data_IF_760881565274
#
_entry.id   IF_760881565274
#
_cell.length_a   1.000
_cell.length_b   1.000
_cell.length_c   1.000
_cell.angle_alpha   90.00
_cell.angle_beta   90.00
_cell.angle_gamma   90.00
#
_symmetry.space_group_name_H-M   'P 1'
#
loop_
_entity.id
_entity.type
_entity.pdbx_description
1 polymer ?
#
# COMPACT_ATOMS: atom_id res chain seq x y z
N UNK A 1 6.25 -32.96 -26.07
CA UNK A 1 5.04 -31.87 -26.23
C UNK A 1 6.06 -31.47 -24.52
N UNK A 2 6.92 -30.33 -25.15
CA UNK A 2 7.39 -29.60 -23.85
C UNK A 2 6.31 -28.57 -23.40
N UNK A 3 5.76 -28.85 -22.31
CA UNK A 3 5.38 -28.03 -21.25
C UNK A 3 5.26 -26.50 -21.35
N UNK A 4 5.13 -25.64 -21.59
CA UNK A 4 5.31 -23.98 -21.69
C UNK A 4 5.60 -23.69 -20.22
N UNK A 5 6.33 -23.07 -19.40
CA UNK A 5 6.71 -22.80 -18.09
C UNK A 5 5.60 -21.86 -18.19
N UNK A 6 4.75 -21.72 -17.15
CA UNK A 6 4.05 -20.57 -16.67
C UNK A 6 4.64 -19.52 -15.99
N UNK A 7 5.24 -19.96 -15.02
CA UNK A 7 5.80 -19.12 -13.85
C UNK A 7 7.23 -19.60 -14.08
N UNK A 8 7.98 -18.62 -13.46
CA UNK A 8 10.16 -18.70 -13.09
C UNK A 8 10.01 -18.39 -11.96
N UNK A 9 10.61 -18.68 -10.73
CA UNK A 9 10.99 -18.10 -9.30
C UNK A 9 12.21 -18.67 -8.84
N UNK A 10 12.99 -17.88 -8.45
CA UNK A 10 14.59 -18.26 -7.29
C UNK A 10 13.70 -17.74 -5.99
N UNK A 11 14.24 -18.80 -5.22
CA UNK A 11 14.32 -19.23 -3.85
C UNK A 11 15.37 -18.51 -2.75
N UNK A 12 14.60 -18.10 -1.93
CA UNK A 12 15.87 -17.03 -1.22
C UNK A 12 17.11 -17.82 -0.35
N UNK A 13 16.61 -18.82 -0.30
CA UNK A 13 18.01 -20.06 -0.20
C UNK A 13 18.77 -20.10 -1.52
N UNK A 14 18.61 -19.84 -2.57
CA UNK A 14 19.90 -19.97 -3.68
C UNK A 14 19.79 -18.69 -4.38
N UNK A 15 19.11 -17.45 -3.44
CA UNK A 15 19.22 -15.97 -4.39
C UNK A 15 19.45 -14.91 -3.07
N UNK A 16 20.16 -15.77 -2.51
CA UNK A 16 20.88 -14.45 -1.16
C UNK A 16 19.93 -13.47 -0.18
N UNK A 17 18.90 -14.65 0.26
CA UNK A 17 17.58 -13.89 0.26
C UNK A 17 16.88 -13.01 -0.17
N UNK A 18 16.95 -12.94 -1.17
CA UNK A 18 15.77 -11.89 -2.20
C UNK A 18 14.75 -13.59 -2.92
N UNK A 19 13.52 -13.27 -2.82
CA UNK A 19 12.39 -13.94 -3.46
C UNK A 19 12.25 -12.92 -4.92
N UNK A 20 12.33 -13.70 -6.17
CA UNK A 20 12.21 -12.99 -7.20
C UNK A 20 10.98 -14.10 -7.96
N UNK A 21 9.49 -13.47 -8.67
CA UNK A 21 8.90 -14.11 -9.27
C UNK A 21 9.03 -13.70 -10.62
N UNK A 22 8.84 -14.42 -11.92
CA UNK A 22 8.56 -13.84 -13.23
C UNK A 22 6.93 -15.41 -13.35
N UNK A 23 6.29 -14.49 -14.04
CA UNK A 23 5.27 -14.94 -14.54
C UNK A 23 4.87 -14.70 -15.79
N UNK A 24 3.39 -14.88 -16.65
CA UNK A 24 2.99 -14.85 -17.91
C UNK A 24 1.79 -14.29 -17.62
N UNK A 25 1.09 -14.26 -15.94
CA UNK A 25 -0.07 -13.70 -15.73
C UNK A 25 -0.08 -13.52 -14.63
N UNK A 26 -0.77 -12.37 -14.17
CA UNK A 26 -1.08 -11.14 -12.73
C UNK A 26 -1.59 -12.68 -11.77
N UNK A 27 -1.13 -12.61 -10.48
CA UNK A 27 -1.88 -13.11 -9.61
C UNK A 27 -2.79 -12.67 -9.36
N UNK A 28 -4.01 -13.50 -9.38
CA UNK A 28 -5.79 -12.56 -8.82
C UNK A 28 -5.54 -12.92 -7.61
N UNK A 29 -6.47 -12.77 -6.74
CA UNK A 29 -6.95 -11.99 -5.86
C UNK A 29 -7.62 -14.08 -5.31
N UNK A 30 -8.19 -14.52 -6.33
CA UNK A 30 -8.96 -15.73 -6.19
C UNK A 30 -8.30 -16.61 -7.23
N UNK A 31 -6.92 -17.07 -7.12
CA UNK A 31 -6.22 -17.72 -7.88
C UNK A 31 -6.88 -19.40 -8.05
N UNK A 32 -6.83 -20.17 -9.36
CA UNK A 32 -7.29 -21.31 -9.15
C UNK A 32 -5.78 -22.17 -10.60
N UNK A 33 -5.64 -23.15 -10.69
CA UNK A 33 -4.84 -23.55 -11.34
C UNK A 33 -3.41 -23.70 -11.24
N UNK A 34 -2.83 -23.55 -11.85
CA UNK A 34 -1.01 -22.99 -11.81
C UNK A 34 -1.25 -21.59 -10.78
N UNK A 35 -1.71 -21.08 -11.42
CA UNK A 35 -1.97 -19.74 -10.55
C UNK A 35 -1.72 -19.49 -8.75
N UNK A 36 -2.84 -21.00 -8.76
CA UNK A 36 -2.77 -21.16 -7.08
C UNK A 36 -1.38 -22.02 -6.51
N UNK A 37 -0.64 -22.83 -7.30
CA UNK A 37 0.46 -23.69 -6.75
C UNK A 37 1.57 -22.35 -7.06
N UNK A 38 1.36 -21.60 -8.02
CA UNK A 38 2.61 -20.15 -8.08
C UNK A 38 2.38 -19.32 -6.48
N UNK A 39 1.35 -19.59 -5.87
CA UNK A 39 1.16 -18.58 -5.03
C UNK A 39 1.48 -19.01 -3.69
N UNK A 40 1.20 -20.22 -3.46
CA UNK A 40 1.16 -21.33 -2.42
C UNK A 40 2.80 -21.17 -2.90
N UNK A 41 3.77 -21.44 -3.67
CA UNK A 41 5.35 -21.26 -3.73
C UNK A 41 6.01 -20.28 -3.33
N UNK A 42 5.29 -18.95 -3.84
CA UNK A 42 5.61 -18.19 -3.54
C UNK A 42 5.53 -17.22 -2.14
N UNK A 43 4.32 -17.79 -1.36
CA UNK A 43 4.38 -17.79 0.19
C UNK A 43 5.18 -18.65 1.15
N UNK A 44 5.82 -19.92 0.66
CA UNK A 44 6.78 -20.43 1.09
C UNK A 44 7.69 -20.12 0.90
N UNK A 45 8.25 -19.39 -0.41
CA UNK A 45 9.35 -18.66 -0.13
C UNK A 45 9.72 -17.26 0.67
N UNK A 46 8.20 -16.63 0.21
CA UNK A 46 8.61 -14.97 1.37
C UNK A 46 8.79 -15.68 2.49
N UNK A 47 8.05 -16.50 3.29
CA UNK A 47 8.09 -17.33 4.74
C UNK A 47 9.63 -17.60 5.37
N UNK A 48 10.28 -18.17 3.80
CA UNK A 48 11.66 -18.42 4.25
C UNK A 48 12.91 -17.65 4.38
N UNK A 49 12.31 -15.95 3.88
CA UNK A 49 13.24 -15.15 3.99
C UNK A 49 13.80 -14.42 5.26
N UNK A 50 14.80 -14.51 5.52
CA UNK A 50 15.68 -14.61 6.77
C UNK A 50 15.53 -13.17 7.22
N UNK A 51 15.14 -12.90 8.43
CA UNK A 51 15.35 -11.93 9.44
C UNK A 51 16.16 -11.97 10.45
N UNK A 52 17.46 -11.53 9.70
CA UNK A 52 18.92 -11.03 10.79
C UNK A 52 18.83 -10.45 11.94
N UNK A 53 18.33 -9.36 11.71
CA UNK A 53 17.76 -7.71 12.25
C UNK A 53 16.83 -7.63 12.79
N UNK A 54 16.77 -6.95 13.88
CA UNK A 54 15.14 -6.24 14.44
C UNK A 54 15.43 -4.59 13.63
N UNK A 55 15.56 -4.08 12.35
CA UNK A 55 16.07 -2.86 12.00
C UNK A 55 15.50 -2.94 10.31
N UNK A 56 15.42 -4.36 9.97
CA UNK A 56 15.10 -4.46 8.75
C UNK A 56 13.42 -4.36 8.30
N UNK A 57 13.63 -3.68 6.93
CA UNK A 57 12.29 -3.41 6.45
C UNK A 57 12.09 -4.67 5.39
N UNK A 58 10.53 -4.84 4.95
CA UNK A 58 10.35 -5.66 3.87
C UNK A 58 10.17 -4.68 2.75
N UNK A 59 10.95 -4.98 1.49
CA UNK A 59 11.25 -4.33 0.40
C UNK A 59 10.29 -5.27 -0.41
N UNK A 60 9.38 -4.85 -1.33
CA UNK A 60 8.13 -5.93 -2.23
C UNK A 60 8.16 -4.90 -3.47
N UNK A 61 8.73 -5.27 -4.71
CA UNK A 61 8.63 -4.65 -5.71
C UNK A 61 8.09 -5.66 -6.67
N UNK A 62 6.74 -4.45 -7.76
CA UNK A 62 6.14 -5.50 -8.86
C UNK A 62 6.42 -4.76 -9.85
N UNK A 63 6.46 -5.71 -11.28
CA UNK A 63 6.73 -4.64 -12.13
C UNK A 63 5.94 -5.53 -13.90
N UNK A 64 5.49 -4.62 -14.19
CA UNK A 64 4.81 -4.98 -15.56
C UNK A 64 4.45 -3.38 -16.38
N UNK A 65 5.21 -3.93 -17.87
CA UNK A 65 4.25 -3.10 -18.88
C UNK A 65 2.77 -3.18 -18.92
N UNK A 66 2.39 -4.03 -19.20
CA UNK A 66 0.99 -4.32 -19.12
C UNK A 66 0.07 -3.06 -18.73
N UNK A 67 -1.18 -2.69 -19.38
CA UNK A 67 -2.22 -1.85 -19.12
C UNK A 67 -2.95 -2.36 -18.28
N UNK A 68 -3.83 -1.71 -17.40
CA UNK A 68 -4.72 -1.84 -16.43
C UNK A 68 -4.59 -1.22 -15.25
N UNK A 69 -5.73 -1.64 -14.10
CA UNK A 69 -5.69 -1.38 -12.63
C UNK A 69 -5.05 -2.12 -11.61
N UNK A 70 -3.81 -1.28 -11.30
CA UNK A 70 -3.43 -2.16 -10.22
C UNK A 70 -2.75 -1.56 -9.37
N UNK A 71 -3.14 -1.97 -7.80
CA UNK A 71 -2.96 -1.60 -6.58
C UNK A 71 -1.64 -2.14 -6.09
N UNK A 72 -0.82 -1.27 -5.58
CA UNK A 72 0.67 -2.02 -5.50
C UNK A 72 0.57 -2.63 -4.55
N UNK A 73 -0.45 -2.56 -3.45
CA UNK A 73 -0.24 -3.16 -1.55
C UNK A 73 -1.34 -4.45 -2.52
N UNK A 74 -2.35 -4.72 -3.31
CA UNK A 74 -3.20 -5.72 -3.62
C UNK A 74 -2.42 -7.09 -4.77
N UNK A 75 -0.87 -6.19 -5.44
CA UNK A 75 -0.47 -7.59 -6.23
C UNK A 75 0.41 -7.61 -5.16
N UNK A 76 1.45 -6.96 -4.13
CA UNK A 76 2.34 -7.07 -3.58
C UNK A 76 1.91 -7.92 -2.43
N UNK A 77 1.28 -7.95 -1.69
CA UNK A 77 0.49 -8.20 -0.31
C UNK A 77 -0.68 -9.25 -0.16
N UNK A 78 -2.06 -8.53 -0.70
CA UNK A 78 -3.08 -9.22 -0.39
C UNK A 78 -3.08 -10.34 -1.39
N UNK A 79 -3.10 -10.37 -2.34
CA UNK A 79 -3.26 -11.58 -3.47
C UNK A 79 -2.15 -12.59 -2.96
N UNK A 80 -1.22 -12.19 -2.82
CA UNK A 80 -0.35 -13.14 -2.29
C UNK A 80 -0.77 -13.81 -0.74
N UNK A 81 -1.01 -13.27 0.29
CA UNK A 81 -1.32 -13.00 1.62
C UNK A 81 -0.58 -12.93 2.53
N UNK A 82 -1.59 -11.56 3.42
CA UNK A 82 -0.82 -11.00 4.40
C UNK A 82 -0.61 -12.08 5.55
N UNK A 83 -1.00 -12.92 5.70
CA UNK A 83 0.06 -14.07 6.75
C UNK A 83 1.32 -14.41 6.50
N UNK A 84 1.54 -14.42 5.24
CA UNK A 84 2.99 -15.14 4.92
C UNK A 84 3.94 -14.15 5.30
N UNK A 85 3.61 -12.99 5.44
CA UNK A 85 4.37 -11.10 5.67
C UNK A 85 4.75 -11.03 7.18
N UNK A 86 4.10 -12.01 7.66
CA UNK A 86 4.11 -11.20 9.36
C UNK A 86 5.31 -11.23 10.09
N UNK A 87 6.85 -11.78 9.78
CA UNK A 87 7.58 -11.89 10.34
C UNK A 87 8.58 -10.55 9.76
N UNK A 88 8.24 -10.35 9.00
CA UNK A 88 8.74 -9.55 7.80
C UNK A 88 8.37 -7.77 7.99
N UNK A 89 7.20 -7.63 8.05
CA UNK A 89 6.53 -6.82 8.14
C UNK A 89 6.45 -5.89 9.63
N UNK A 90 7.04 -6.41 10.78
CA UNK A 90 6.88 -5.86 12.20
C UNK A 90 7.69 -4.29 12.29
N UNK A 91 8.77 -3.72 11.88
CA UNK A 91 9.59 -3.32 11.62
C UNK A 91 8.91 -1.84 10.29
N UNK A 92 8.73 -2.00 9.78
CA UNK A 92 8.21 -1.84 8.08
C UNK A 92 7.65 -2.59 7.00
N UNK A 93 7.29 -1.69 5.77
CA UNK A 93 7.14 -2.42 4.71
C UNK A 93 7.49 -1.03 3.31
N UNK A 94 8.06 -1.27 2.79
CA UNK A 94 8.43 -0.85 1.39
C UNK A 94 7.64 -1.17 0.39
N UNK A 95 7.11 -0.22 -0.83
CA UNK A 95 6.34 -1.47 -1.74
C UNK A 95 6.58 -0.16 -3.12
N UNK A 96 6.88 -1.09 -4.36
CA UNK A 96 7.33 -0.32 -5.11
C UNK A 96 6.13 -0.97 -6.49
N UNK A 97 5.72 -0.04 -7.39
CA UNK A 97 4.91 -0.60 -8.43
C UNK A 97 5.97 0.16 -9.60
N UNK A 98 6.67 -0.62 -10.34
CA UNK A 98 7.69 0.12 -12.04
C UNK A 98 6.97 -0.24 -13.09
N UNK A 99 6.26 0.51 -13.91
CA UNK A 99 5.58 0.74 -14.90
C UNK A 99 6.11 0.40 -16.05
N UNK A 100 7.23 -0.78 -16.27
CA UNK A 100 8.18 -1.15 -17.32
C UNK A 100 8.22 -2.45 -17.46
N UNK A 101 8.76 -2.89 -18.38
CA UNK A 101 8.58 -4.47 -19.09
C UNK A 101 9.61 -5.24 -17.89
N UNK A 102 9.25 -6.42 -17.06
CA UNK A 102 9.39 -7.10 -16.14
C UNK A 102 11.16 -7.32 -16.56
N UNK A 103 11.91 -7.50 -15.43
CA UNK A 103 13.04 -7.67 -15.05
C UNK A 103 13.70 -9.00 -15.85
N UNK A 104 14.83 -8.58 -16.36
CA UNK A 104 15.25 -9.87 -17.34
C UNK A 104 15.59 -11.11 -16.99
N UNK A 105 14.81 -12.09 -17.12
CA UNK A 105 15.12 -13.47 -16.66
C UNK A 105 16.63 -14.29 -16.40
N UNK A 106 17.12 -14.77 -15.72
CA UNK A 106 17.97 -15.78 -15.48
C UNK A 106 18.53 -16.02 -17.41
N UNK A 107 19.74 -16.19 -17.23
CA UNK A 107 19.92 -17.10 -18.33
C UNK A 107 19.68 -18.50 -18.69
N UNK A 108 19.28 -19.23 -19.99
CA UNK A 108 18.73 -20.09 -20.03
C UNK A 108 17.05 -20.69 -19.70
N UNK A 109 16.61 -19.93 -19.01
CA UNK A 109 15.16 -19.49 -18.73
C UNK A 109 14.37 -19.11 -20.07
N UNK A 110 13.52 -19.92 -20.48
CA UNK A 110 12.54 -19.75 -21.65
C UNK A 110 11.20 -19.19 -21.17
N UNK A 111 10.64 -18.35 -20.78
CA UNK A 111 9.06 -17.64 -20.63
C UNK A 111 9.36 -16.15 -21.18
N UNK A 112 8.17 -15.92 -21.77
CA UNK A 112 7.58 -14.71 -22.19
C UNK A 112 6.70 -14.03 -20.84
N UNK A 113 7.53 -13.90 -19.72
CA UNK A 113 7.15 -13.55 -18.70
C UNK A 113 6.21 -11.56 -19.06
N UNK A 114 5.29 -11.02 -18.14
CA UNK A 114 4.70 -10.26 -18.40
C UNK A 114 4.48 -9.24 -17.16
N UNK A 115 4.99 -10.12 -16.17
CA UNK A 115 4.76 -9.46 -14.45
C UNK A 115 6.33 -10.36 -13.71
N UNK A 116 6.88 -9.19 -12.79
CA UNK A 116 7.76 -9.62 -12.05
C UNK A 116 7.50 -9.08 -10.76
N UNK A 117 8.07 -10.14 -9.48
CA UNK A 117 7.95 -10.03 -8.37
C UNK A 117 9.03 -10.00 -7.96
N UNK A 118 9.62 -9.07 -6.95
CA UNK A 118 10.45 -9.14 -5.86
C UNK A 118 10.20 -8.74 -4.21
N UNK A 119 11.11 -10.07 -3.38
CA UNK A 119 10.51 -9.91 -2.36
C UNK A 119 12.13 -9.75 -1.67
N UNK A 120 12.15 -8.57 -1.13
CA UNK A 120 13.57 -8.49 0.06
C UNK A 120 13.93 -7.94 1.39
N UNK A 121 14.90 -8.01 2.51
CA UNK A 121 14.78 -7.09 3.43
C UNK A 121 15.84 -6.39 3.44
N UNK A 122 16.06 -5.25 3.98
CA UNK A 122 17.05 -4.06 4.02
C UNK A 122 16.78 -3.31 4.85
N UNK A 123 18.34 -2.81 5.39
CA UNK A 123 17.63 -1.87 6.39
C UNK A 123 17.57 -0.40 5.62
N UNK A 124 16.80 0.38 6.79
CA UNK A 124 15.98 1.54 5.98
C UNK A 124 16.84 2.47 5.18
N UNK A 125 18.10 2.98 5.81
CA UNK A 125 18.75 3.64 5.03
C UNK A 125 19.40 3.19 3.53
N UNK A 126 19.55 1.81 3.60
CA UNK A 126 19.44 0.98 2.04
C UNK A 126 18.54 1.39 1.31
N UNK A 127 17.11 1.47 1.75
CA UNK A 127 16.08 1.34 0.88
C UNK A 127 16.19 3.11 -0.26
N UNK A 128 16.45 2.55 -1.65
CA UNK A 128 16.13 3.56 -2.47
C UNK A 128 15.24 3.31 -3.14
N UNK A 129 13.83 4.23 -3.94
CA UNK A 129 13.50 3.48 -5.00
C UNK A 129 14.22 3.03 -6.37
N UNK A 130 13.53 1.56 -6.75
CA UNK A 130 14.26 1.28 -7.84
C UNK A 130 13.95 2.30 -8.98
N UNK A 131 12.60 2.53 -9.06
CA UNK A 131 12.26 2.58 -10.68
C UNK A 131 11.53 4.44 -10.10
N UNK A 132 11.66 5.51 -8.93
CA UNK A 132 10.91 6.56 -8.81
C UNK A 132 12.40 7.39 -8.61
N UNK A 133 11.95 8.72 -8.98
CA UNK A 133 12.69 9.66 -8.55
C UNK A 133 11.87 10.86 -7.76
N UNK A 134 12.23 11.46 -6.37
CA UNK A 134 11.48 11.97 -5.75
C UNK A 134 11.57 13.43 -5.91
N UNK A 135 10.54 13.74 -6.41
CA UNK A 135 10.60 15.21 -7.03
C UNK A 135 10.13 16.28 -5.62
N UNK A 136 8.89 16.35 -5.05
CA UNK A 136 8.35 17.20 -4.44
C UNK A 136 7.36 16.65 -3.57
N UNK A 137 7.66 17.21 -2.44
CA UNK A 137 6.19 16.89 -0.96
C UNK A 137 5.18 17.79 -1.42
N UNK A 138 3.94 16.97 -1.23
CA UNK A 138 2.27 17.54 -1.89
C UNK A 138 2.05 18.02 -0.61
N UNK A 139 1.91 17.10 0.40
CA UNK A 139 1.59 17.67 2.00
C UNK A 139 2.09 16.64 2.66
N UNK A 140 2.07 17.30 3.83
CA UNK A 140 2.86 16.41 5.38
C UNK A 140 1.61 16.73 6.26
N UNK A 141 2.23 15.65 7.53
CA UNK A 141 1.21 15.71 8.76
C UNK A 141 2.14 15.33 9.82
N UNK A 142 1.83 15.53 11.04
CA UNK A 142 2.46 15.38 11.98
C UNK A 142 1.39 14.75 13.13
N UNK A 143 2.11 13.97 14.25
CA UNK A 143 1.31 13.20 15.22
C UNK A 143 -0.04 13.49 14.96
N UNK A 144 -0.92 12.80 14.00
CA UNK A 144 -2.15 12.89 13.58
C UNK A 144 -2.82 11.27 14.46
N UNK A 145 -3.72 11.24 15.23
CA UNK A 145 -4.18 9.92 16.16
C UNK A 145 -4.09 8.82 15.10
N UNK A 146 -3.60 7.87 15.84
CA UNK A 146 -3.94 6.73 14.56
C UNK A 146 -4.80 5.82 15.42
N UNK A 147 -6.38 4.91 15.07
CA UNK A 147 -6.64 4.34 15.62
C UNK A 147 -5.35 3.07 15.85
N UNK A 148 -5.68 1.99 16.42
CA UNK A 148 -4.84 0.69 17.18
C UNK A 148 -4.70 0.04 15.56
N UNK A 149 -3.48 -0.38 15.10
CA UNK A 149 -3.34 -1.14 13.67
C UNK A 149 -3.84 -2.39 14.24
N UNK A 150 -4.77 -3.02 14.11
CA UNK A 150 -5.57 -4.34 14.33
C UNK A 150 -6.46 -4.72 13.15
N UNK A 151 -6.49 -6.11 12.92
CA UNK A 151 -7.29 -6.73 11.05
C UNK A 151 -8.52 -6.40 10.67
N UNK A 152 -8.84 -5.33 12.22
CA UNK A 152 -10.40 -5.00 12.25
C UNK A 152 -10.51 -3.42 11.38
N UNK A 153 -9.46 -3.02 11.68
CA UNK A 153 -9.39 -1.27 11.00
C UNK A 153 -9.96 -1.72 9.65
N UNK A 154 -10.33 -0.22 9.62
CA UNK A 154 -11.27 0.55 8.49
C UNK A 154 -10.63 1.62 8.33
N UNK A 155 -11.33 1.75 7.11
CA UNK A 155 -10.57 3.29 5.62
C UNK A 155 -11.14 4.70 6.59
N UNK A 156 -12.60 4.40 6.97
CA UNK A 156 -13.07 5.64 7.63
C UNK A 156 -12.50 5.97 8.57
N UNK A 157 -11.88 5.38 9.39
CA UNK A 157 -11.09 5.93 11.32
C UNK A 157 -10.33 6.64 10.74
N UNK A 158 -9.01 5.95 9.74
CA UNK A 158 -8.16 6.58 9.21
C UNK A 158 -8.34 8.38 8.65
N UNK A 159 -9.17 7.96 7.62
CA UNK A 159 -9.76 9.33 6.63
C UNK A 159 -10.28 10.27 7.61
N UNK A 160 -11.03 10.20 8.78
CA UNK A 160 -11.41 10.80 9.44
C UNK A 160 -10.66 11.58 10.82
N UNK A 161 -9.87 10.53 11.30
CA UNK A 161 -8.72 11.39 11.61
C UNK A 161 -7.45 12.02 11.00
N UNK A 162 -7.32 11.64 9.32
CA UNK A 162 -6.63 12.89 8.71
C UNK A 162 -7.22 14.03 8.70
N UNK A 163 -8.74 14.06 7.89
CA UNK A 163 -9.37 15.04 7.75
C UNK A 163 -9.96 15.96 9.07
N UNK A 164 -9.69 15.54 10.16
CA UNK A 164 -10.01 16.43 11.69
C UNK A 164 -8.72 16.72 12.09
N UNK A 165 -7.61 16.82 11.29
CA UNK A 165 -6.24 17.23 12.14
C UNK A 165 -6.04 18.19 11.07
N UNK A 166 -4.60 18.72 11.49
CA UNK A 166 -3.88 19.81 10.91
C UNK A 166 -2.82 19.00 9.94
N UNK A 167 -3.18 19.62 8.50
CA UNK A 167 -2.25 18.96 7.60
C UNK A 167 -1.31 20.08 6.50
N UNK A 168 -0.53 20.17 6.42
CA UNK A 168 0.34 20.91 5.54
C UNK A 168 0.46 20.81 4.31
N UNK A 169 -0.60 21.40 3.67
CA UNK A 169 -0.44 21.07 1.75
C UNK A 169 0.82 22.14 1.42
N UNK A 170 1.62 21.58 0.57
CA UNK A 170 2.56 22.15 -0.27
C UNK A 170 2.21 22.45 -1.59
N UNK A 171 1.36 22.02 -2.14
CA UNK A 171 1.12 22.16 -3.55
C UNK A 171 -0.38 21.91 -3.85
N UNK A 172 -1.19 22.03 -4.35
CA UNK A 172 -2.61 21.77 -4.76
C UNK A 172 -2.37 21.09 -6.44
N UNK A 173 -1.65 20.84 -7.15
CA UNK A 173 -1.54 20.09 -8.63
C UNK A 173 -1.27 18.67 -8.65
N UNK A 174 -2.48 17.77 -8.72
CA UNK A 174 -2.65 16.37 -8.85
C UNK A 174 -1.46 15.85 -9.69
N UNK A 175 -0.61 15.07 -9.01
CA UNK A 175 0.79 14.24 -9.67
C UNK A 175 0.19 13.52 -10.84
N UNK A 176 0.85 13.26 -11.66
CA UNK A 176 0.61 11.97 -12.60
C UNK A 176 1.29 10.61 -11.60
N UNK A 177 1.97 10.76 -10.78
CA UNK A 177 2.61 9.51 -10.15
C UNK A 177 3.08 10.23 -8.43
N UNK A 178 2.26 9.92 -7.69
CA UNK A 178 2.66 9.85 -5.99
C UNK A 178 3.00 8.67 -5.42
N UNK A 179 3.89 8.94 -4.07
CA UNK A 179 4.08 8.16 -2.89
C UNK A 179 4.14 8.15 -1.63
N UNK A 180 3.71 7.42 -0.82
CA UNK A 180 3.39 7.92 0.54
C UNK A 180 4.40 7.21 1.45
N UNK A 181 5.00 8.14 2.09
CA UNK A 181 6.11 8.00 3.34
C UNK A 181 5.23 8.24 4.64
N UNK A 182 5.24 6.90 5.51
CA UNK A 182 4.78 7.60 6.60
C UNK A 182 5.06 6.43 8.16
N UNK A 183 5.46 7.13 9.02
CA UNK A 183 6.14 6.85 10.25
C UNK A 183 4.85 6.22 11.60
N UNK A 184 4.42 5.60 11.66
CA UNK A 184 3.37 4.70 12.50
C UNK A 184 4.30 5.07 13.50
N UNK A 185 4.01 5.38 15.25
CA UNK A 185 3.97 5.32 16.54
C UNK A 185 3.28 4.65 17.31
N UNK A 186 3.89 3.51 17.85
CA UNK A 186 2.79 2.18 18.23
C UNK A 186 3.25 2.22 19.66
N UNK A 187 2.77 2.32 20.44
CA UNK A 187 2.48 1.71 22.06
C UNK A 187 3.44 0.55 22.45
N UNK A 188 4.75 0.55 23.16
CA UNK A 188 5.72 -0.11 23.10
C UNK A 188 4.70 -2.27 23.79
N UNK A 189 5.35 -2.99 23.13
CA UNK A 189 4.91 -3.89 23.82
C UNK A 189 3.47 -4.82 22.41
N UNK A 190 3.20 -3.89 21.71
CA UNK A 190 2.24 -4.21 20.75
C UNK A 190 3.03 -5.12 19.91
N UNK A 191 2.35 -6.12 18.82
CA UNK A 191 2.88 -6.29 17.56
C UNK A 191 1.82 -5.91 16.57
N UNK A 192 2.20 -5.52 15.36
CA UNK A 192 1.80 -5.09 14.21
C UNK A 192 1.91 -6.24 13.25
N UNK A 193 1.03 -6.55 11.86
CA UNK A 193 1.37 -7.27 11.29
C UNK A 193 0.99 -6.34 9.82
N UNK A 194 1.71 -5.28 9.52
CA UNK A 194 1.93 -4.19 8.87
C UNK A 194 1.06 -4.51 7.34
N UNK A 195 1.11 -5.41 6.94
CA UNK A 195 0.69 -6.71 5.74
C UNK A 195 -0.91 -7.10 5.72
N UNK A 196 -1.23 -7.11 7.07
CA UNK A 196 -2.42 -6.88 6.93
C UNK A 196 -3.60 -5.94 7.60
N UNK A 197 -3.07 -4.65 7.69
CA UNK A 197 -3.54 -3.47 7.86
C UNK A 197 -3.05 -2.55 6.79
N UNK A 198 -2.29 -2.61 5.90
CA UNK A 198 -1.49 -1.71 4.82
C UNK A 198 -2.58 -1.12 3.94
N UNK A 199 -3.53 -2.20 3.83
CA UNK A 199 -4.81 -1.39 2.33
C UNK A 199 -5.96 -0.53 3.40
N UNK A 200 -6.43 -0.70 4.00
CA UNK A 200 -7.42 0.29 4.91
C UNK A 200 -6.66 1.56 5.47
N UNK A 201 -5.21 1.24 6.08
CA UNK A 201 -4.38 2.64 6.26
C UNK A 201 -4.29 3.35 5.43
N UNK A 202 -3.81 3.07 4.12
CA UNK A 202 -3.26 3.48 2.97
C UNK A 202 -4.64 3.80 1.90
N UNK A 203 -5.62 2.91 1.59
CA UNK A 203 -7.44 3.59 1.35
C UNK A 203 -7.96 5.06 2.19
N UNK A 204 -7.33 5.18 3.54
CA UNK A 204 -7.88 5.77 4.36
C UNK A 204 -7.24 7.46 4.15
N UNK A 205 -5.98 7.30 4.04
CA UNK A 205 -4.67 8.10 3.95
C UNK A 205 -5.36 8.67 2.64
N UNK A 206 -5.18 8.30 1.79
CA UNK A 206 -5.35 8.73 0.05
C UNK A 206 -6.64 9.18 0.16
N UNK A 207 -7.67 8.37 0.70
CA UNK A 207 -9.16 9.09 0.73
C UNK A 207 -8.88 10.73 1.31
N UNK A 208 -8.04 11.00 2.37
CA UNK A 208 -8.20 12.04 3.29
C UNK A 208 -7.66 13.48 2.36
N UNK A 209 -6.93 12.76 0.95
CA UNK A 209 -6.33 13.94 0.11
C UNK A 209 -7.31 14.06 -1.24
N UNK A 210 -8.11 13.83 -0.54
CA UNK A 210 -9.05 14.01 -1.99
C UNK A 210 -10.37 14.67 -1.21
N UNK A 211 -11.11 15.24 -2.12
CA UNK A 211 -12.94 15.82 -2.09
C UNK A 211 -13.29 15.28 -2.72
N UNK A 212 -14.37 14.95 -2.08
CA UNK A 212 -15.63 14.61 -2.80
C UNK A 212 -16.60 15.67 -3.84
N UNK A 213 -17.05 15.02 -4.53
CA UNK A 213 -17.62 16.22 -5.87
C UNK A 213 -19.11 16.51 -5.77
N UNK A 214 -19.76 16.16 -4.04
CA UNK A 214 -21.02 16.03 -3.92
C UNK A 214 -22.19 15.39 -4.35
N UNK A 215 -22.04 14.06 -5.85
CA UNK A 215 -22.35 13.48 -5.45
C UNK A 215 -23.63 12.45 -4.76
N UNK A 216 -24.66 12.41 -4.46
CA UNK A 216 -25.62 12.11 -3.27
C UNK A 216 -24.80 12.33 -1.82
N UNK A 217 -24.29 13.30 -1.71
CA UNK A 217 -23.89 13.87 -0.28
C UNK A 217 -24.70 13.83 0.86
N UNK A 218 -25.99 14.44 0.76
CA UNK A 218 -26.85 13.40 1.91
C UNK A 218 -27.15 12.38 2.30
N UNK A 219 -27.22 11.42 1.21
CA UNK A 219 -26.98 10.12 1.36
C UNK A 219 -25.45 9.66 2.34
N UNK A 220 -24.71 9.87 1.12
CA UNK A 220 -23.30 9.31 1.86
C UNK A 220 -22.90 9.37 3.02
N UNK A 221 -23.08 10.76 3.15
CA UNK A 221 -22.84 11.50 5.08
C UNK A 221 -24.01 11.10 6.15
N UNK A 222 -25.29 10.37 5.37
CA UNK A 222 -25.58 9.85 6.68
C UNK A 222 -25.81 8.19 6.63
N UNK A 223 -25.15 7.08 6.01
CA UNK A 223 -24.58 6.37 6.05
C UNK A 223 -23.05 6.08 6.62
N UNK A 224 -22.25 7.08 6.08
CA UNK A 224 -21.18 7.26 7.23
C UNK A 224 -21.19 7.83 8.10
N UNK A 225 -21.98 8.89 9.22
CA UNK A 225 -22.62 8.68 10.09
C UNK A 225 -23.16 7.58 10.83
N UNK A 226 -23.45 6.92 10.23
CA UNK A 226 -24.41 5.51 10.80
C UNK A 226 -23.00 4.45 11.46
N UNK A 227 -22.02 4.69 10.20
CA UNK A 227 -20.95 4.01 10.61
C UNK A 227 -19.73 4.52 11.88
N UNK A 228 -20.28 5.44 11.76
CA UNK A 228 -19.69 6.24 12.89
C UNK A 228 -20.31 6.11 14.47
N UNK A 229 -21.99 5.57 14.28
CA UNK A 229 -22.91 5.41 15.43
C UNK A 229 -23.00 6.60 15.88
N UNK A 230 -23.15 7.57 15.23
CA UNK A 230 -23.72 9.24 15.69
C UNK A 230 -22.21 10.03 16.31
N UNK A 231 -21.22 9.60 16.21
CA UNK A 231 -20.30 10.21 17.40
C UNK A 231 -19.97 11.69 16.74
N UNK A 232 -19.64 11.44 15.14
CA UNK A 232 -18.84 12.66 14.52
C UNK A 232 -20.34 13.53 13.96
N UNK A 233 -20.40 15.27 14.27
CA UNK A 233 -20.57 16.01 13.26
C UNK A 233 -20.48 16.45 12.02
N UNK A 234 -20.78 17.35 11.40
CA UNK A 234 -20.01 18.23 10.29
C UNK A 234 -19.48 17.12 9.13
N UNK A 235 -19.64 15.68 8.73
CA UNK A 235 -19.38 15.13 8.18
C UNK A 235 -19.39 15.62 6.74
N UNK A 236 -20.54 16.33 6.49
CA UNK A 236 -20.22 16.67 4.97
C UNK A 236 -19.38 18.05 4.82
N UNK A 237 -18.94 18.53 5.69
CA UNK A 237 -18.22 19.75 5.76
C UNK A 237 -16.89 18.92 5.45
N UNK A 238 -16.74 17.86 5.98
CA UNK A 238 -15.50 17.27 5.45
C UNK A 238 -15.03 16.40 4.90
N UNK A 239 -16.27 15.91 4.13
CA UNK A 239 -16.13 15.13 2.76
C UNK A 239 -16.10 16.41 1.86
N UNK A 240 -16.35 17.32 1.74
CA UNK A 240 -16.45 18.33 0.43
C UNK A 240 -15.10 19.38 0.94
N UNK A 241 -14.30 18.94 2.09
CA UNK A 241 -12.89 19.41 2.35
C UNK A 241 -12.01 19.60 1.53
N UNK A 242 -11.73 20.97 0.35
CA UNK A 242 -10.81 20.97 -0.65
C UNK A 242 -9.25 21.59 -0.56
N UNK A 243 -9.46 21.88 0.86
CA UNK A 243 -8.41 22.48 1.42
C UNK A 243 -6.84 21.47 1.59
N UNK A 244 -7.20 19.79 1.92
CA UNK A 244 -6.19 19.00 1.94
C UNK A 244 -6.28 17.99 0.38
N UNK A 245 -6.97 18.74 -0.45
CA UNK A 245 -7.23 18.02 -1.66
C UNK A 245 -6.10 17.94 -2.91
N UNK A 246 -4.96 17.67 -2.25
CA UNK A 246 -3.71 17.46 -3.59
C UNK A 246 -3.97 16.42 -3.91
N UNK A 247 -4.77 15.19 -4.23
CA UNK A 247 -4.96 14.45 -4.92
C UNK A 247 -6.44 15.05 -5.81
N UNK A 248 -7.10 16.02 -5.86
CA UNK A 248 -7.88 16.13 -6.59
C UNK A 248 -9.43 16.18 -6.08
N UNK A 249 -10.41 16.66 -6.63
CA UNK A 249 -11.92 16.14 -6.53
C UNK A 249 -12.45 15.30 -7.31
N UNK A 250 -13.10 14.38 -6.65
CA UNK A 250 -14.17 13.24 -7.32
C UNK A 250 -15.10 12.68 -6.30
N UNK A 251 -15.04 11.38 -7.58
CA UNK A 251 -16.46 10.64 -6.65
C UNK A 251 -15.88 9.75 -5.88
N UNK A 252 -15.43 10.73 -4.77
CA UNK A 252 -14.98 9.91 -3.54
C UNK A 252 -15.57 8.62 -2.83
N UNK A 253 -17.05 9.01 -2.38
CA UNK A 253 -17.83 7.93 -1.61
C UNK A 253 -18.86 7.87 -2.77
N UNK A 254 -19.18 6.53 -2.41
CA UNK A 254 -21.06 6.14 -3.10
C UNK A 254 -21.72 5.61 -2.58
N UNK A 255 -22.79 5.35 -2.18
CA UNK A 255 -23.78 4.75 -1.50
C UNK A 255 -23.42 3.31 -1.43
N UNK A 256 -23.37 2.00 -0.53
CA UNK A 256 -23.15 0.44 -0.99
C UNK A 256 -23.80 -0.14 0.49
N UNK A 257 -24.28 -1.31 0.20
CA UNK A 257 -25.00 -1.62 1.01
C UNK A 257 -25.37 -0.94 2.23
N UNK A 258 -25.34 -1.22 3.82
CA UNK A 258 -25.45 -0.21 5.11
C UNK A 258 -24.27 0.76 4.95
N UNK A 259 -23.65 0.65 4.19
CA UNK A 259 -22.33 1.63 4.47
C UNK A 259 -21.94 2.68 3.09
N UNK A 260 -20.91 3.30 3.33
CA UNK A 260 -20.53 3.77 1.85
C UNK A 260 -19.27 2.47 1.46
N UNK A 261 -19.14 2.81 0.06
CA UNK A 261 -17.82 2.43 -0.72
C UNK A 261 -16.73 3.45 -1.23
N UNK A 262 -15.80 3.85 -0.99
CA UNK A 262 -14.29 4.21 -0.83
C UNK A 262 -14.25 4.85 -1.89
N UNK A 263 -13.22 4.99 -2.80
CA UNK A 263 -13.08 5.52 -3.97
C UNK A 263 -11.38 6.14 -3.94
N UNK A 264 -9.97 5.30 -3.41
CA UNK A 264 -8.84 6.27 -3.69
C UNK A 264 -8.31 6.56 -4.43
N UNK A 265 -8.33 6.16 -6.18
CA UNK A 265 -7.37 6.26 -7.24
C UNK A 265 -5.94 6.20 -6.48
N UNK A 266 -5.95 4.83 -6.17
CA UNK A 266 -4.59 4.72 -5.03
C UNK A 266 -3.41 3.62 -6.96
N UNK A 267 -4.48 3.60 -8.15
CA UNK A 267 -3.91 3.06 -8.77
C UNK A 267 -2.54 4.61 -9.45
N UNK A 268 -2.34 5.36 -9.51
CA UNK A 268 -1.52 6.30 -9.16
C UNK A 268 -0.30 6.67 -7.74
N UNK A 269 -0.78 5.82 -6.73
CA UNK A 269 0.60 5.87 -5.91
C UNK A 269 1.04 3.92 -6.04
N UNK A 270 2.18 4.66 -6.30
CA UNK A 270 3.06 3.91 -7.02
C UNK A 270 4.25 3.44 -5.73
N UNK A 271 4.45 4.13 -4.95
CA UNK A 271 5.53 4.16 -3.85
C UNK A 271 4.59 3.81 -2.46
N UNK A 272 5.24 2.68 -1.21
CA UNK A 272 4.49 2.96 -0.15
C UNK A 272 5.80 2.82 0.63
N UNK A 273 6.07 3.81 1.66
CA UNK A 273 7.13 3.34 2.78
C UNK A 273 6.75 3.44 4.48
N UNK A 274 6.08 2.43 4.92
CA UNK A 274 5.58 2.59 6.36
C UNK A 274 6.47 1.97 7.07
N UNK A 275 6.88 2.84 8.66
CA UNK A 275 8.19 2.36 9.08
C UNK A 275 7.14 2.19 10.44
N UNK A 276 7.47 1.61 11.66
CA UNK A 276 7.43 1.22 12.89
C UNK A 276 7.72 2.06 13.94
N UNK A 277 7.73 2.66 14.49
CA UNK A 277 8.63 3.05 16.12
C UNK A 277 7.79 2.49 16.87
N UNK A 278 7.98 2.10 17.82
CA UNK A 278 7.82 1.46 19.17
C UNK A 278 8.09 2.37 20.35
N UNK A 279 7.38 3.27 20.73
CA UNK A 279 7.75 4.36 21.70
C UNK A 279 7.00 3.97 23.34
N UNK A 280 7.59 4.37 23.92
CA UNK A 280 6.78 4.25 25.61
C UNK A 280 6.03 5.23 25.60
N UNK A 281 4.60 5.32 25.01
CA UNK A 281 3.41 6.24 25.10
C UNK A 281 2.48 4.95 24.93
N UNK A 282 1.28 5.25 25.50
CA UNK A 282 0.24 4.55 25.22
C UNK A 282 -0.74 5.09 23.57
N UNK A 283 -0.28 6.15 23.05
CA UNK A 283 -1.25 6.83 22.29
C UNK A 283 -0.35 6.18 20.92
N UNK A 284 -1.52 5.72 19.58
CA UNK A 284 -0.73 5.39 18.58
C UNK A 284 -0.87 6.82 17.77
N UNK A 285 0.09 7.13 17.09
CA UNK A 285 -0.12 8.42 16.10
C UNK A 285 0.71 7.81 14.92
N UNK A 286 0.56 9.00 13.87
CA UNK A 286 1.19 8.90 12.39
C UNK A 286 1.52 10.24 12.01
N UNK A 287 2.64 10.61 11.31
CA UNK A 287 3.61 11.67 10.86
C UNK A 287 3.49 10.55 9.49
N UNK A 288 3.80 11.49 8.39
CA UNK A 288 4.17 11.56 7.24
C UNK A 288 4.20 12.78 6.50
N UNK A 289 4.10 11.79 4.97
CA UNK A 289 3.86 12.76 3.71
C UNK A 289 3.25 12.30 2.58
N UNK A 290 3.01 13.00 1.48
CA UNK A 290 2.80 12.59 0.15
C UNK A 290 3.48 13.28 -1.11
N UNK A 291 4.67 12.33 -1.56
CA UNK A 291 5.56 12.64 -2.27
C UNK A 291 5.37 12.98 -4.22
N UNK A 292 5.39 13.18 -4.77
CA UNK A 292 5.43 13.63 -6.09
C UNK A 292 6.52 12.81 -6.76
N UNK A 293 6.07 11.81 -7.96
CA UNK A 293 7.21 11.27 -8.31
C UNK A 293 7.43 11.01 -10.09
N UNK A 294 8.02 10.82 -10.34
CA UNK A 294 8.49 10.65 -11.71
C UNK A 294 9.39 9.60 -12.17
N UNK A 295 8.93 8.66 -13.34
CA UNK A 295 9.87 7.29 -13.45
C UNK A 295 11.32 7.85 -13.86
N UNK A 296 12.60 6.62 -13.24
CA UNK A 296 13.73 7.00 -13.51
C UNK A 296 13.39 6.67 -14.78
N UNK A 297 14.33 7.74 -15.76
CA UNK A 297 15.19 7.37 -16.98
C UNK A 297 16.11 6.18 -17.42
#
# INVERSE_FOLDING_TARGET
>A
MNESLNYFMLNPVDNGNVVELWSVQRLPYQPQGWLLNMRNELRTAVERIKDDSSSIILHAVYQTNQSGFFDAENVLIYNVGPPSFRKLCSNGLCIEFGKAKPSKLPRNIQLEANHYHRYTVAAEKNLKPWFWNQCSTLASWSKVPCPPLKGDLKPHLIWYEMKSNSIKVHTQTPPDYYGIEMLLKAPQGKNINLASVIKPLIDGVICSFHAHNGAKLAEVTSRLSAMFKGKYSNLDDLIMAKDSAVLGVRKLLSPYRQGVMWNPADDNCVYIKLLCDYINDDQWSMEGRIIELTEKK
#
